data_IF_063268902862
#
_entry.id   IF_063268902862
#
_cell.length_a   1.000
_cell.length_b   1.000
_cell.length_c   1.000
_cell.angle_alpha   90.00
_cell.angle_beta   90.00
_cell.angle_gamma   90.00
#
_symmetry.space_group_name_H-M   'P 1'
#
loop_
_entity.id
_entity.type
_entity.pdbx_description
1 polymer ?
#
# COMPACT_ATOMS: atom_id res chain seq x y z
N UNK A 1 9.80 -9.58 -4.43
CA UNK A 1 11.36 -9.02 -4.71
C UNK A 1 11.32 -7.63 -5.07
N UNK A 2 12.13 -6.95 -4.65
CA UNK A 2 12.60 -5.39 -4.30
C UNK A 2 13.80 -5.09 -4.46
N UNK A 3 13.55 -4.09 -5.28
CA UNK A 3 15.13 -3.60 -5.42
C UNK A 3 16.44 -3.60 -4.25
N UNK A 4 17.34 -4.35 -4.28
CA UNK A 4 18.42 -4.63 -3.10
C UNK A 4 18.70 -3.13 -2.32
N UNK A 5 18.87 -2.07 -2.88
CA UNK A 5 19.22 -0.65 -2.60
C UNK A 5 18.14 0.35 -1.93
N UNK A 6 17.07 -0.72 -1.20
CA UNK A 6 15.31 -0.14 -0.35
C UNK A 6 15.85 -1.13 0.80
N UNK A 7 15.83 0.35 1.59
CA UNK A 7 15.68 -0.10 3.13
C UNK A 7 14.29 -0.79 3.40
N UNK A 8 14.39 -2.34 3.90
CA UNK A 8 12.88 -3.06 4.38
C UNK A 8 12.93 -2.85 5.94
N UNK A 9 12.06 -2.74 6.85
CA UNK A 9 11.36 -2.88 8.00
C UNK A 9 10.56 -3.56 7.93
N UNK A 10 10.12 -3.85 9.44
CA UNK A 10 8.78 -4.67 9.13
C UNK A 10 8.10 -4.80 10.84
N UNK A 11 7.43 -4.06 11.30
CA UNK A 11 6.42 -3.80 12.55
C UNK A 11 5.40 -4.36 12.98
N UNK A 12 5.37 -5.35 13.88
CA UNK A 12 4.06 -5.69 14.86
C UNK A 12 3.50 -4.74 15.71
N UNK A 13 2.37 -4.00 15.35
CA UNK A 13 1.69 -2.73 16.28
C UNK A 13 0.97 -4.40 17.86
N UNK A 14 0.80 -5.34 17.21
CA UNK A 14 -0.14 -6.01 17.89
C UNK A 14 -0.14 -7.58 17.29
N UNK A 15 -0.56 -8.42 18.10
CA UNK A 15 -0.89 -9.86 17.19
C UNK A 15 -2.12 -10.05 16.27
N UNK A 16 -2.96 -8.77 15.88
CA UNK A 16 -3.57 -8.92 14.93
C UNK A 16 -3.10 -7.91 13.70
N UNK A 17 -2.10 -7.02 13.93
CA UNK A 17 -2.08 -6.32 12.45
C UNK A 17 -0.64 -6.20 12.40
N UNK A 18 0.26 -6.56 11.50
CA UNK A 18 1.63 -6.56 10.71
C UNK A 18 1.73 -5.52 9.45
N UNK A 19 2.99 -4.63 9.59
CA UNK A 19 3.02 -3.84 8.90
C UNK A 19 4.98 -4.19 7.93
N UNK A 20 4.35 -4.35 6.88
CA UNK A 20 5.81 -4.07 6.34
C UNK A 20 6.19 -2.48 5.51
N UNK A 21 7.39 -2.52 5.45
CA UNK A 21 7.60 -1.28 4.90
C UNK A 21 9.09 -1.43 3.96
N UNK A 22 8.71 -0.66 2.60
CA UNK A 22 10.47 -0.65 1.78
C UNK A 22 10.06 0.93 1.49
N UNK A 23 11.49 1.81 1.88
CA UNK A 23 11.76 2.75 1.53
C UNK A 23 12.98 3.11 0.61
N UNK A 24 12.67 3.61 -0.37
CA UNK A 24 13.62 3.87 -1.64
C UNK A 24 14.74 4.67 -1.29
N UNK A 25 15.55 4.64 -1.81
CA UNK A 25 16.55 5.68 -1.49
C UNK A 25 16.62 7.25 -1.97
N UNK A 26 15.18 7.73 -2.43
CA UNK A 26 14.75 8.74 -2.38
C UNK A 26 13.66 8.92 -1.51
N UNK A 27 12.86 9.49 -1.93
CA UNK A 27 11.72 10.30 -0.90
C UNK A 27 10.95 9.11 -1.21
N UNK A 28 10.28 8.22 -1.92
CA UNK A 28 9.51 6.90 -2.16
C UNK A 28 10.06 5.74 -1.03
N UNK A 29 8.29 5.79 -0.88
CA UNK A 29 7.97 4.19 -0.04
C UNK A 29 7.14 3.53 -0.66
N UNK A 30 6.89 2.55 0.47
CA UNK A 30 5.82 1.20 -0.54
C UNK A 30 5.39 0.86 1.38
N UNK A 31 4.47 0.13 1.42
CA UNK A 31 4.04 -0.06 2.70
C UNK A 31 2.67 -1.09 2.47
N UNK A 32 2.65 -2.36 3.25
CA UNK A 32 1.77 -2.19 3.17
C UNK A 32 1.06 -3.67 4.83
N UNK A 33 0.42 -3.06 4.81
CA UNK A 33 -0.61 -3.15 6.70
C UNK A 33 -1.62 -4.83 5.97
N UNK A 34 -1.25 -5.67 6.75
CA UNK A 34 -1.93 -6.77 7.06
C UNK A 34 -2.92 -6.76 8.36
N UNK A 35 -4.01 -7.03 8.33
CA UNK A 35 -4.87 -7.34 9.35
C UNK A 35 -5.48 -8.64 9.42
N UNK A 36 -5.44 -9.24 10.73
CA UNK A 36 -6.21 -11.00 10.38
C UNK A 36 -7.40 -10.68 10.81
N UNK A 37 -8.20 -9.65 11.20
CA UNK A 37 -9.89 -9.29 10.96
C UNK A 37 -10.13 -8.80 9.79
N UNK A 38 -10.84 -9.98 9.38
CA UNK A 38 -12.00 -9.74 7.95
C UNK A 38 -12.60 -8.19 8.33
N UNK A 39 -11.96 -7.05 7.52
CA UNK A 39 -13.02 -5.99 7.52
C UNK A 39 -13.61 -5.34 5.97
N UNK A 40 -14.48 -4.68 5.80
CA UNK A 40 -14.57 -4.14 4.28
C UNK A 40 -13.24 -3.61 3.78
N UNK A 41 -12.88 -3.14 2.59
CA UNK A 41 -12.11 -2.61 2.18
C UNK A 41 -12.00 -1.29 1.90
N UNK A 42 -13.68 -1.57 1.95
CA UNK A 42 -13.77 0.79 1.72
C UNK A 42 -14.06 1.01 2.87
N UNK A 43 -14.04 0.41 4.27
CA UNK A 43 -13.92 1.16 5.35
C UNK A 43 -12.35 1.08 5.84
N UNK A 44 -11.51 0.34 5.46
CA UNK A 44 -10.06 0.24 4.98
C UNK A 44 -9.48 1.43 4.87
N UNK A 45 -9.99 1.57 3.47
CA UNK A 45 -9.54 2.54 2.80
C UNK A 45 -10.03 4.37 3.09
N UNK A 46 -11.20 4.14 3.67
CA UNK A 46 -11.47 5.26 4.42
C UNK A 46 -10.66 5.77 5.46
N UNK A 47 -10.72 4.71 6.40
CA UNK A 47 -9.38 4.77 7.87
C UNK A 47 -8.11 5.63 7.21
N UNK A 48 -7.88 5.10 5.84
CA UNK A 48 -6.21 5.11 5.50
C UNK A 48 -6.17 6.86 5.79
N UNK A 49 -7.63 6.82 4.36
CA UNK A 49 -7.43 8.48 3.75
C UNK A 49 -7.49 9.23 4.88
N UNK A 50 -8.73 9.26 5.83
CA UNK A 50 -8.79 10.01 7.38
C UNK A 50 -7.39 10.27 8.26
N UNK A 51 -6.23 9.02 7.77
CA UNK A 51 -5.22 9.39 9.00
C UNK A 51 -4.43 10.60 8.08
N UNK A 52 -4.39 10.31 6.65
CA UNK A 52 -3.81 11.55 6.13
C UNK A 52 -4.62 12.89 6.11
N UNK A 53 -5.72 13.00 6.03
CA UNK A 53 -6.31 14.38 5.93
C UNK A 53 -6.37 14.87 7.74
N UNK A 54 -5.75 13.87 9.07
CA UNK A 54 -5.65 14.40 10.24
C UNK A 54 -4.39 15.01 9.98
N UNK A 55 -3.41 15.20 9.05
CA UNK A 55 -1.95 15.42 9.17
C UNK A 55 -1.78 16.15 8.10
N UNK A 56 -2.46 16.77 6.97
CA UNK A 56 -2.39 17.50 5.91
C UNK A 56 -4.08 17.96 5.64
N UNK A 57 -3.72 19.49 5.89
CA UNK A 57 -4.95 20.22 5.63
C UNK A 57 -5.56 20.13 4.30
N UNK A 58 -5.15 20.05 2.75
CA UNK A 58 -5.21 20.51 1.57
C UNK A 58 -4.68 19.38 0.82
N UNK A 59 -5.79 18.38 0.54
CA UNK A 59 -5.34 16.77 0.03
C UNK A 59 -6.36 17.07 -1.29
N UNK A 60 -5.95 16.76 -2.50
CA UNK A 60 -6.62 16.49 -3.53
C UNK A 60 -7.14 14.89 -3.73
N UNK A 61 -8.35 14.55 -3.76
CA UNK A 61 -8.66 12.94 -3.47
C UNK A 61 -9.01 12.55 -4.52
N UNK A 62 -8.60 11.51 -5.54
CA UNK A 62 -9.60 10.96 -6.27
C UNK A 62 -9.73 9.37 -6.18
N UNK A 63 -11.20 8.79 -5.72
CA UNK A 63 -11.65 7.69 -5.19
C UNK A 63 -11.17 6.92 -6.78
N UNK A 64 -10.79 5.52 -6.47
CA UNK A 64 -10.02 4.59 -7.54
C UNK A 64 -10.64 3.05 -7.03
N UNK A 65 -11.29 2.08 -8.02
CA UNK A 65 -11.17 0.83 -7.95
C UNK A 65 -10.73 0.36 -8.98
N UNK A 66 -9.92 -0.31 -8.90
CA UNK A 66 -9.18 -1.29 -9.92
C UNK A 66 -8.81 -2.91 -9.45
N UNK A 67 -8.48 -3.57 -10.59
CA UNK A 67 -8.02 -5.16 -10.45
C UNK A 67 -6.49 -5.15 -10.66
N UNK A 68 -5.65 -5.43 -9.37
CA UNK A 68 -4.24 -5.57 -9.54
C UNK A 68 -4.07 -7.47 -9.08
N UNK A 69 -3.74 -8.34 -10.10
CA UNK A 69 -3.27 -9.42 -10.06
C UNK A 69 -4.25 -10.27 -9.98
N UNK A 70 -5.35 -9.76 -10.56
CA UNK A 70 -6.70 -10.53 -10.37
C UNK A 70 -7.16 -10.22 -8.83
N UNK A 71 -6.85 -9.63 -8.19
CA UNK A 71 -7.43 -8.97 -6.49
C UNK A 71 -7.77 -7.41 -6.53
N UNK A 72 -9.35 -7.37 -6.92
CA UNK A 72 -9.81 -6.39 -6.74
C UNK A 72 -9.63 -5.14 -5.36
N UNK A 73 -9.51 -3.99 -5.59
CA UNK A 73 -9.44 -3.34 -4.86
C UNK A 73 -9.70 -2.25 -4.42
N UNK A 74 -9.93 -1.45 -3.81
CA UNK A 74 -10.60 0.15 -3.73
C UNK A 74 -9.64 0.98 -2.81
N UNK A 75 -10.07 2.39 -2.93
CA UNK A 75 -8.94 3.35 -2.68
C UNK A 75 -8.76 4.75 -3.25
N UNK A 76 -7.63 5.43 -2.69
CA UNK A 76 -7.53 6.95 -3.16
C UNK A 76 -5.90 7.10 -3.85
N UNK A 77 -6.39 8.02 -4.51
CA UNK A 77 -5.10 8.60 -5.22
C UNK A 77 -5.58 10.40 -4.25
N UNK A 78 -4.39 10.51 -4.02
CA UNK A 78 -3.78 11.60 -3.09
C UNK A 78 -2.64 12.59 -3.64
N UNK A 79 -2.99 13.70 -3.38
CA UNK A 79 -2.31 14.61 -3.65
C UNK A 79 -2.02 15.65 -2.76
N UNK A 80 -1.20 15.82 -2.39
CA UNK A 80 -1.26 16.72 -1.24
C UNK A 80 0.52 17.67 -0.71
N UNK A 81 0.45 18.51 -0.24
CA UNK A 81 1.57 19.45 -0.28
C UNK A 81 2.11 19.06 1.66
N UNK A 82 3.67 18.18 1.24
CA UNK A 82 4.54 18.31 2.63
C UNK A 82 6.02 19.10 2.97
N UNK A 83 6.45 19.40 4.02
CA UNK A 83 7.82 19.92 3.51
C UNK A 83 8.39 20.72 2.40
N UNK A 84 8.20 21.49 1.79
CA UNK A 84 8.09 22.08 0.19
C UNK A 84 7.79 20.94 -0.79
N UNK A 85 7.28 20.13 -0.96
CA UNK A 85 7.55 19.10 -1.81
C UNK A 85 5.23 18.96 -2.08
N UNK A 86 5.23 18.51 -3.33
CA UNK A 86 4.02 18.05 -3.93
C UNK A 86 4.38 16.48 -3.41
N UNK A 87 3.68 15.43 -2.82
CA UNK A 87 3.65 14.19 -2.55
C UNK A 87 2.43 13.54 -3.21
N UNK A 88 2.83 12.53 -4.17
CA UNK A 88 1.97 11.85 -4.96
C UNK A 88 1.52 10.57 -4.11
N UNK A 89 0.61 10.05 -3.54
CA UNK A 89 0.43 9.33 -2.51
C UNK A 89 -0.55 8.36 -3.06
N UNK A 90 -1.10 7.02 -3.08
CA UNK A 90 -1.81 5.98 -3.22
C UNK A 90 -1.95 4.58 -2.33
N UNK A 91 -3.39 4.90 -1.65
CA UNK A 91 -4.16 3.95 -0.96
C UNK A 91 -4.62 3.08 -1.45
N UNK A 92 -4.48 1.81 -1.48
CA UNK A 92 -5.55 0.69 -1.60
C UNK A 92 -5.72 -0.20 -0.61
N UNK A 93 -6.76 -1.00 -0.76
CA UNK A 93 -7.70 -1.74 0.40
C UNK A 93 -8.13 -3.10 -0.49
N UNK A 94 -7.59 -4.49 -0.11
CA UNK A 94 -8.43 -5.32 -0.52
C UNK A 94 -8.40 -6.90 0.81
N UNK A 95 -8.92 -7.60 0.17
CA UNK A 95 -8.92 -8.79 0.99
C UNK A 95 -8.46 -9.65 0.14
N UNK A 96 -7.96 -10.74 0.61
CA UNK A 96 -7.03 -12.07 0.34
C UNK A 96 -7.30 -13.42 1.91
N UNK A 97 -8.20 -14.24 1.20
CA UNK A 97 -8.52 -15.32 1.79
C UNK A 97 -8.65 -14.94 3.67
N UNK A 98 -9.25 -14.52 3.65
CA UNK A 98 -9.88 -13.55 5.19
C UNK A 98 -9.31 -12.92 5.43
N UNK A 99 -8.21 -12.58 4.98
CA UNK A 99 -7.25 -11.38 5.61
C UNK A 99 -7.73 -9.86 5.01
N UNK A 100 -7.39 -9.21 5.52
CA UNK A 100 -7.46 -7.33 4.89
C UNK A 100 -6.45 -6.69 4.78
N UNK A 101 -5.98 -6.15 3.75
CA UNK A 101 -4.74 -5.65 3.35
C UNK A 101 -4.76 -4.23 3.32
N UNK A 102 -4.01 -3.07 3.52
CA UNK A 102 -3.81 -1.86 3.35
C UNK A 102 -2.63 -1.40 2.34
N UNK A 103 -2.75 -1.38 1.44
CA UNK A 103 -1.48 -0.86 0.58
C UNK A 103 -1.43 0.55 0.09
N UNK A 104 -0.27 1.33 0.66
CA UNK A 104 0.42 2.37 0.45
C UNK A 104 1.78 2.91 -0.17
N UNK A 105 1.49 3.86 -1.25
CA UNK A 105 2.70 3.96 -1.40
C UNK A 105 2.74 5.48 -2.20
N UNK A 106 4.01 6.02 -2.05
CA UNK A 106 4.32 7.50 -2.12
C UNK A 106 5.89 7.88 -2.60
N UNK A 107 6.13 9.17 -3.07
CA UNK A 107 7.20 9.67 -3.41
C UNK A 107 6.45 11.23 -3.41
N UNK A 108 7.62 12.44 -3.24
CA UNK A 108 7.69 12.94 -4.37
C UNK A 108 6.91 12.88 -5.63
N UNK A 109 6.73 14.15 -6.08
CA UNK A 109 5.56 13.74 -7.03
C UNK A 109 6.47 13.93 -8.07
N UNK A 110 7.67 14.39 -8.01
CA UNK A 110 8.63 14.35 -8.88
C UNK A 110 9.26 13.03 -9.18
N UNK A 111 9.32 12.55 -8.34
CA UNK A 111 10.30 11.05 -8.28
C UNK A 111 8.85 9.70 -8.40
N UNK A 112 7.57 10.38 -8.81
CA UNK A 112 6.50 9.37 -8.02
C UNK A 112 6.05 8.78 -9.67
N UNK A 113 6.76 9.72 -10.87
CA UNK A 113 6.58 8.51 -11.97
C UNK A 113 7.81 8.03 -12.31
N UNK A 114 8.61 8.25 -11.79
CA UNK A 114 9.84 7.01 -12.08
C UNK A 114 9.87 5.62 -11.42
N UNK A 115 8.84 6.18 -10.16
CA UNK A 115 9.45 4.83 -9.22
C UNK A 115 8.72 4.10 -9.03
N UNK A 116 6.99 4.46 -9.66
CA UNK A 116 5.87 4.25 -9.91
C UNK A 116 5.76 2.52 -10.64
N UNK A 117 6.72 1.94 -11.99
CA UNK A 117 6.76 1.01 -12.16
C UNK A 117 7.29 -0.43 -11.10
N UNK A 118 8.15 0.40 -10.38
CA UNK A 118 8.89 -0.45 -9.42
C UNK A 118 7.74 -0.81 -8.23
N UNK A 119 6.82 0.35 -7.52
CA UNK A 119 5.45 0.01 -6.95
C UNK A 119 4.74 -0.75 -7.57
N UNK A 120 4.32 -0.77 -8.75
CA UNK A 120 3.70 -2.15 -9.34
C UNK A 120 4.63 -3.16 -9.77
N UNK A 121 5.91 -3.18 -9.99
CA UNK A 121 6.01 -4.34 -9.72
C UNK A 121 6.24 -5.22 -8.41
N UNK A 122 6.70 -4.59 -7.21
CA UNK A 122 6.60 -4.95 -5.82
C UNK A 122 5.19 -5.89 -5.64
N UNK A 123 4.03 -4.54 -5.81
CA UNK A 123 2.78 -5.38 -5.64
C UNK A 123 2.71 -6.46 -6.53
N UNK A 124 3.16 -6.27 -7.93
CA UNK A 124 2.51 -7.54 -8.33
C UNK A 124 3.34 -8.97 -7.80
N UNK A 125 4.49 -8.77 -7.47
CA UNK A 125 5.21 -10.15 -7.33
C UNK A 125 4.58 -10.28 -6.06
N UNK A 126 3.70 -9.89 -5.03
CA UNK A 126 3.03 -10.27 -3.87
C UNK A 126 2.18 -10.49 -3.78
N UNK A 127 1.45 -10.16 -4.90
CA UNK A 127 0.10 -10.43 -5.08
C UNK A 127 -0.07 -11.98 -6.44
N UNK A 128 0.77 -12.17 -6.92
CA UNK A 128 1.24 -13.43 -7.74
C UNK A 128 0.35 -14.32 -7.24
N UNK A 129 -0.90 -14.69 -8.64
CA UNK A 129 -1.25 -16.15 -8.12
C UNK A 129 -0.61 -17.22 -7.70
N UNK A 130 1.34 -16.87 -8.04
CA UNK A 130 1.85 -18.46 -7.16
C UNK A 130 2.44 -18.45 -6.41
N UNK A 131 2.21 -17.51 -5.66
CA UNK A 131 2.47 -16.51 -3.76
C UNK A 131 1.56 -17.48 -3.80
N UNK A 132 0.43 -16.51 -3.65
CA UNK A 132 -1.34 -16.92 -2.94
C UNK A 132 -0.96 -18.83 -2.85
N UNK A 133 -1.21 -19.10 -4.16
CA UNK A 133 -1.09 -20.44 -3.94
C UNK A 133 0.20 -20.92 -3.12
N UNK A 134 1.22 -20.81 -3.12
CA UNK A 134 2.37 -21.29 -2.39
C UNK A 134 1.99 -21.28 -0.60
N UNK A 135 1.54 -19.57 -0.44
CA UNK A 135 0.82 -19.22 0.65
C UNK A 135 -0.38 -20.56 1.50
N UNK A 136 -1.17 -21.00 0.53
CA UNK A 136 -2.33 -21.97 0.78
C UNK A 136 -2.19 -23.08 0.94
N UNK A 137 -0.67 -23.61 0.77
CA UNK A 137 -0.16 -24.93 0.79
C UNK A 137 0.49 -25.22 1.70
N UNK A 138 1.00 -23.99 2.03
CA UNK A 138 2.31 -23.95 3.74
C UNK A 138 1.58 -24.24 4.89
N UNK A 139 -0.32 -23.58 5.06
CA UNK A 139 -1.22 -23.55 6.11
C UNK A 139 -2.16 -24.73 5.97
N UNK A 140 -0.93 -25.97 4.99
CA UNK A 140 -1.80 -27.50 5.52
C UNK A 140 -0.86 -28.32 6.57
#
# INVERSE_FOLDING_TARGET
>A
MYPENWAFSEESQDADSHCVMLQSPGSGFWMLQLLQTAKSPEILAAEALHSVEQEYDDIEVVRVEEEIEGVRSVGYDLLFYCLDFIVSSRVRSFSVDRHSFVLLWQAEDQEFEKTSPVFAAITASLLSPAKRMAALNNNK
#
